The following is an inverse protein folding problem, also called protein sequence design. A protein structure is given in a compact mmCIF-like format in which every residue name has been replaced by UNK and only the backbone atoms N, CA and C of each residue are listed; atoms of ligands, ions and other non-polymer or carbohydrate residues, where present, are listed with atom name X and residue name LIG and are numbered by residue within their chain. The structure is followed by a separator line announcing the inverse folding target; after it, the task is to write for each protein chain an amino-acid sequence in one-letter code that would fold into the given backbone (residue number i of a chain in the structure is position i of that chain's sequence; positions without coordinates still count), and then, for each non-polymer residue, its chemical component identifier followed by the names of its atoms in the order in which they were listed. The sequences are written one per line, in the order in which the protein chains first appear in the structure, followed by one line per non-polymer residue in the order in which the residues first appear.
data_IF_374428877822
#
_entry.id   IF_374428877822
#
_cell.length_a   1.000
_cell.length_b   1.000
_cell.length_c   1.000
_cell.angle_alpha   90.00
_cell.angle_beta   90.00
_cell.angle_gamma   90.00
#
_symmetry.space_group_name_H-M   'P 1'
#
loop_
_entity.id
_entity.type
_entity.pdbx_description
1 polymer ?
#
# COMPACT_ATOMS: atom_id res chain seq x y z
N UNK A 1 -10.13 8.06 -3.41
CA UNK A 1 -8.99 9.24 -3.41
C UNK A 1 -7.11 9.17 -4.08
N UNK A 2 -7.85 9.51 -4.83
CA UNK A 2 -6.83 9.62 -5.83
C UNK A 2 -5.49 10.66 -5.33
N UNK A 3 -3.97 10.37 -5.44
CA UNK A 3 -2.60 10.84 -5.09
C UNK A 3 -2.98 12.59 -5.35
N UNK A 4 -3.81 12.76 -6.56
CA UNK A 4 -3.81 14.41 -7.26
C UNK A 4 -5.19 14.91 -6.38
N UNK A 5 -5.65 14.66 -5.91
CA UNK A 5 -6.81 14.63 -4.78
C UNK A 5 -6.21 15.09 -3.25
N UNK A 6 -5.10 14.33 -3.01
CA UNK A 6 -4.43 14.84 -1.83
C UNK A 6 -3.19 15.84 -2.02
N UNK A 7 -2.82 16.18 -3.02
CA UNK A 7 -1.75 16.80 -3.18
C UNK A 7 -2.94 18.51 -3.49
N UNK A 8 -3.81 18.19 -3.57
CA UNK A 8 -5.08 19.25 -3.69
C UNK A 8 -5.14 19.44 -2.11
N UNK A 9 -5.56 18.84 -1.67
CA UNK A 9 -5.84 18.96 -0.19
C UNK A 9 -5.02 19.56 0.87
N UNK A 10 -3.55 19.08 0.37
CA UNK A 10 -2.70 19.88 1.09
C UNK A 10 -1.46 20.83 0.46
N UNK A 11 -2.40 21.52 -0.51
CA UNK A 11 -1.90 23.02 -1.03
C UNK A 11 -2.26 24.17 -0.43
N UNK A 12 -1.07 25.34 0.29
CA UNK A 12 -1.44 25.87 1.51
C UNK A 12 -2.01 25.75 2.70
N UNK A 13 -1.68 24.67 3.37
CA UNK A 13 -2.18 24.34 4.87
C UNK A 13 -0.30 24.17 5.58
N UNK A 14 -0.63 24.33 6.83
CA UNK A 14 0.73 23.83 7.37
C UNK A 14 1.55 22.35 6.90
N UNK A 15 3.00 22.24 7.34
CA UNK A 15 3.27 21.22 7.09
C UNK A 15 3.15 20.14 8.09
N UNK A 16 2.57 19.85 9.10
CA UNK A 16 2.00 19.27 10.25
C UNK A 16 0.86 18.93 9.57
N UNK A 17 -0.02 19.69 9.28
CA UNK A 17 -1.70 20.02 8.90
C UNK A 17 -1.69 18.68 7.44
N UNK A 18 -0.82 19.32 6.50
CA UNK A 18 -0.39 18.19 5.26
C UNK A 18 0.45 16.89 5.58
N UNK A 19 0.93 16.53 6.57
CA UNK A 19 0.81 15.58 7.02
C UNK A 19 0.32 14.74 7.56
N UNK A 20 -0.61 14.90 8.46
CA UNK A 20 -1.50 14.45 8.66
C UNK A 20 -2.63 13.56 8.31
N UNK A 21 -3.26 14.76 6.70
CA UNK A 21 -3.36 14.24 5.68
C UNK A 21 -3.01 13.11 5.04
N UNK A 22 -1.86 12.88 4.53
CA UNK A 22 -1.07 12.17 3.98
C UNK A 22 -0.58 10.74 4.69
N UNK A 23 -0.51 11.01 5.89
CA UNK A 23 -0.58 9.32 6.89
C UNK A 23 -2.15 8.75 7.16
N UNK A 24 -3.81 9.87 7.20
CA UNK A 24 -4.36 9.53 7.01
C UNK A 24 -4.72 8.47 5.81
N UNK A 25 -4.61 9.15 4.83
CA UNK A 25 -4.68 8.17 3.30
C UNK A 25 -4.34 7.42 3.24
N UNK A 26 -2.79 7.38 3.79
CA UNK A 26 -1.93 5.84 3.48
C UNK A 26 -2.43 4.89 4.69
N UNK A 27 -3.34 4.99 5.53
CA UNK A 27 -3.75 4.45 6.83
C UNK A 27 -5.05 3.32 5.40
N UNK A 28 -6.01 4.44 5.47
CA UNK A 28 -6.88 4.00 4.64
C UNK A 28 -6.41 3.23 3.43
N UNK A 29 -5.08 3.02 2.71
CA UNK A 29 -4.60 1.93 1.42
C UNK A 29 -4.57 1.10 1.82
N UNK A 30 -3.53 0.99 3.63
CA UNK A 30 -3.31 -0.34 4.12
C UNK A 30 -4.66 -0.70 4.68
N UNK A 31 -5.74 -0.45 4.89
CA UNK A 31 -6.88 -1.47 5.43
C UNK A 31 -7.43 -1.99 4.28
N UNK A 32 -7.67 -0.88 2.82
CA UNK A 32 -7.81 -1.26 1.53
C UNK A 32 -7.31 -2.44 1.03
N UNK A 33 -5.52 -2.32 1.69
CA UNK A 33 -4.64 -3.64 0.69
C UNK A 33 -4.75 -4.64 1.70
N UNK A 34 -5.47 -4.86 3.29
CA UNK A 34 -5.85 -5.91 3.86
C UNK A 34 -6.84 -6.56 3.25
N UNK A 35 -8.77 -5.98 3.07
CA UNK A 35 -9.08 -6.04 2.29
C UNK A 35 -9.29 -6.95 1.21
N UNK A 36 -8.36 -6.71 0.27
CA UNK A 36 -8.14 -7.31 -1.03
C UNK A 36 -7.47 -8.41 -0.98
N UNK A 37 -6.88 -8.62 0.35
CA UNK A 37 -5.77 -9.66 0.88
C UNK A 37 -6.70 -10.76 0.97
N UNK A 38 -7.32 -10.76 1.86
CA UNK A 38 -8.97 -11.63 2.74
C UNK A 38 -9.61 -11.91 1.48
N UNK A 39 -10.31 -11.07 0.08
CA UNK A 39 -10.82 -11.13 -0.89
C UNK A 39 -10.11 -12.11 -1.60
N UNK A 40 -8.85 -12.29 -1.97
CA UNK A 40 -8.19 -12.82 -2.75
C UNK A 40 -7.41 -14.58 -2.13
N UNK A 41 -7.89 -14.74 -0.31
CA UNK A 41 -7.85 -15.23 0.37
C UNK A 41 -8.89 -16.36 0.41
N UNK A 42 -10.21 -15.71 -0.03
CA UNK A 42 -11.50 -16.07 -0.15
C UNK A 42 -11.71 -17.03 -1.93
N UNK A 43 -11.35 -16.45 -2.37
CA UNK A 43 -11.10 -16.30 -4.07
C UNK A 43 -10.21 -17.67 -4.33
N UNK A 44 -9.29 -18.05 -3.58
CA UNK A 44 -8.29 -19.15 -3.71
C UNK A 44 -9.09 -20.16 -3.22
N UNK A 45 -10.24 -20.30 -1.34
CA UNK A 45 -10.58 -21.01 -0.84
C UNK A 45 -12.05 -21.33 -2.43
N UNK A 46 -12.81 -20.61 -2.46
CA UNK A 46 -13.93 -20.76 -4.00
C UNK A 46 -13.07 -21.86 -5.36
N UNK A 47 -11.99 -21.39 -5.60
CA UNK A 47 -11.56 -22.00 -6.42
C UNK A 47 -10.98 -22.97 -6.08
N UNK A 48 -10.79 -23.75 -5.37
CA UNK A 48 -10.00 -25.04 -4.72
C UNK A 48 -11.34 -26.12 -4.40
N UNK A 49 -12.70 -25.36 -4.30
CA UNK A 49 -13.98 -26.32 -3.85
C UNK A 49 -14.31 -26.30 -5.25
N UNK A 50 -14.32 -25.19 -6.26
CA UNK A 50 -14.62 -25.15 -7.92
C UNK A 50 -14.34 -26.50 -8.44
N UNK A 51 -12.94 -26.22 -8.41
CA UNK A 51 -11.82 -27.62 -8.79
C UNK A 51 -11.62 -28.61 -8.32
N UNK A 52 -11.85 -28.89 -7.27
CA UNK A 52 -12.00 -30.30 -5.64
C UNK A 52 -13.11 -30.87 -5.88
N UNK A 53 -14.17 -30.68 -6.35
CA UNK A 53 -15.34 -31.35 -6.67
C UNK A 53 -15.83 -32.20 -7.27
N UNK A 54 -16.44 -33.72 -6.50
CA UNK A 54 -16.74 -34.62 -7.40
C UNK A 54 -16.82 -34.52 -8.86
N UNK A 55 -17.73 -33.50 -9.29
CA UNK A 55 -17.60 -32.62 -10.66
C UNK A 55 -17.26 -31.29 -10.69
N UNK A 56 -16.08 -31.09 -11.10
CA UNK A 56 -15.55 -29.47 -11.34
C UNK A 56 -16.10 -28.69 -12.30
N UNK A 57 -16.28 -27.63 -11.86
CA UNK A 57 -16.86 -26.35 -12.61
C UNK A 57 -16.19 -25.64 -12.99
N UNK A 58 -15.45 -26.02 -14.36
CA UNK A 58 -14.58 -25.38 -15.06
C UNK A 58 -15.16 -23.89 -15.40
N UNK A 59 -16.26 -23.70 -15.64
CA UNK A 59 -16.68 -22.48 -16.19
C UNK A 59 -16.43 -21.49 -14.86
N UNK A 60 -17.17 -21.74 -13.77
CA UNK A 60 -16.48 -20.87 -12.13
C UNK A 60 -14.98 -21.27 -11.95
N UNK A 61 -14.55 -22.15 -12.29
CA UNK A 61 -13.12 -21.91 -12.05
C UNK A 61 -12.36 -20.95 -12.42
N UNK A 62 -12.82 -21.07 -14.39
CA UNK A 62 -12.15 -20.32 -14.93
C UNK A 62 -12.95 -18.30 -14.58
N UNK A 63 -14.11 -18.35 -13.99
CA UNK A 63 -14.42 -16.90 -13.51
C UNK A 63 -13.38 -16.52 -12.80
N UNK A 64 -13.37 -17.40 -11.95
CA UNK A 64 -12.43 -16.92 -10.22
C UNK A 64 -11.35 -16.87 -10.06
N UNK A 65 -10.19 -17.84 -10.85
CA UNK A 65 -9.37 -17.25 -11.71
C UNK A 65 -9.20 -15.80 -12.35
N UNK A 66 -9.77 -15.41 -13.38
CA UNK A 66 -9.83 -13.93 -14.06
C UNK A 66 -10.15 -12.83 -12.93
N UNK A 67 -11.25 -13.02 -11.88
CA UNK A 67 -11.73 -12.13 -10.59
C UNK A 67 -10.25 -12.52 -9.65
N UNK A 68 -8.96 -13.51 -9.47
CA UNK A 68 -8.19 -13.35 -8.71
C UNK A 68 -7.01 -12.77 -9.27
N UNK A 69 -6.46 -12.45 -10.76
CA UNK A 69 -6.13 -11.92 -11.11
C UNK A 69 -6.36 -10.28 -11.18
N UNK A 70 -7.09 -10.25 -11.64
CA UNK A 70 -8.21 -8.64 -11.09
C UNK A 70 -7.43 -7.98 -10.03
N UNK A 71 -7.74 -9.04 -9.23
CA UNK A 71 -7.71 -8.63 -7.69
C UNK A 71 -6.06 -8.59 -7.30
N UNK A 72 -5.45 -9.15 -7.85
CA UNK A 72 -3.94 -9.02 -8.11
C UNK A 72 -3.30 -7.68 -8.31
N UNK A 73 -3.81 -7.20 -9.92
CA UNK A 73 -3.78 -5.99 -10.30
C UNK A 73 -4.14 -5.11 -9.40
N UNK A 74 -5.43 -5.22 -8.67
CA UNK A 74 -5.94 -3.80 -7.38
C UNK A 74 -4.32 -4.01 -6.18
N UNK A 75 -4.27 -5.09 -5.88
CA UNK A 75 -3.07 -5.12 -4.78
C UNK A 75 -1.98 -4.40 -5.12
N UNK A 76 -1.25 -4.34 -6.43
CA UNK A 76 0.04 -4.12 -7.06
C UNK A 76 -1.02 -2.38 -6.97
N UNK A 77 -1.68 -2.05 -7.29
CA UNK A 77 -2.00 -0.49 -7.73
C UNK A 77 -1.83 0.20 -6.46
N UNK A 78 -2.46 -0.33 -5.58
CA UNK A 78 -2.76 -0.21 -3.93
C UNK A 78 -1.46 0.32 -3.09
N UNK A 79 -0.38 -1.08 -3.40
CA UNK A 79 0.73 -1.03 -3.21
C UNK A 79 1.83 0.08 -3.77
N UNK A 80 1.88 0.29 -4.61
CA UNK A 80 2.05 1.93 -5.70
C UNK A 80 1.83 3.04 -5.09
N UNK A 81 0.33 3.15 -5.19
CA UNK A 81 0.02 4.16 -4.24
C UNK A 81 0.29 4.55 -2.85
N UNK A 82 0.24 3.27 -2.30
CA UNK A 82 0.95 3.81 -0.72
C UNK A 82 2.69 4.04 -0.56
N UNK A 83 3.34 3.40 -1.60
CA UNK A 83 4.69 3.92 -2.18
C UNK A 83 4.55 5.46 -2.46
N UNK A 84 3.95 5.87 -3.39
CA UNK A 84 4.20 7.05 -3.41
C UNK A 84 3.50 8.46 -2.54
N UNK A 85 2.30 7.60 -1.73
CA UNK A 85 2.08 8.70 -0.30
C UNK A 85 3.29 8.40 0.61
N UNK A 86 4.14 7.11 0.74
CA UNK A 86 5.21 7.64 1.66
C UNK A 86 6.13 8.65 1.20
N UNK A 87 6.57 8.83 -0.17
CA UNK A 87 7.83 9.77 -0.81
C UNK A 87 7.00 11.10 -0.50
N UNK A 88 5.32 11.20 -0.78
CA UNK A 88 5.07 12.25 -0.71
C UNK A 88 5.09 12.74 1.13
N UNK A 89 5.27 11.66 1.82
CA UNK A 89 5.25 12.35 3.45
C UNK A 89 6.67 12.74 3.84
N UNK A 90 7.46 12.10 3.13
CA UNK A 90 9.06 12.25 3.24
C UNK A 90 9.01 13.79 2.86
N UNK A 91 8.45 14.19 1.64
CA UNK A 91 8.96 15.97 0.84
C UNK A 91 8.34 16.59 1.87
N UNK A 92 6.85 16.35 2.68
CA UNK A 92 7.13 17.35 3.75
C UNK A 92 7.33 17.15 4.76
N UNK A 93 7.47 16.28 5.88
CA UNK A 93 7.94 15.85 6.90
C UNK A 93 9.71 15.93 6.96
N UNK A 94 10.27 15.80 6.13
CA UNK A 94 11.51 15.68 5.86
C UNK A 94 12.19 14.27 6.03
N UNK A 95 13.64 14.23 5.82
CA UNK A 95 14.14 12.71 6.01
C UNK A 95 13.56 12.35 7.35
N UNK A 96 13.90 11.24 7.74
CA UNK A 96 13.94 10.60 8.82
C UNK A 96 15.11 10.78 9.18
N UNK A 97 15.10 11.10 10.21
CA UNK A 97 16.55 12.02 11.21
C UNK A 97 17.10 10.84 11.69
N UNK A 98 18.13 10.02 11.67
CA UNK A 98 18.85 9.09 12.77
C UNK A 98 18.88 9.45 13.73
N UNK A 99 18.32 8.70 14.82
CA UNK A 99 18.07 8.51 16.30
C UNK A 99 19.05 9.21 16.96
N UNK A 100 18.96 9.93 17.68
CA UNK A 100 19.82 10.67 18.15
C UNK A 100 21.04 10.34 18.90
N UNK A 101 20.79 8.95 18.89
CA UNK A 101 22.00 7.61 19.34
C UNK A 101 22.95 7.11 18.30
N UNK A 102 22.47 7.20 17.02
CA UNK A 102 23.01 6.90 15.78
C UNK A 102 24.23 8.24 15.87
N UNK A 103 24.67 8.09 15.82
CA UNK A 103 25.85 8.85 15.36
C UNK A 103 26.14 8.80 13.56
N UNK A 104 25.82 9.70 13.04
CA UNK A 104 25.60 9.50 11.19
C UNK A 104 27.11 9.41 10.69
N UNK A 105 27.36 8.67 9.78
CA UNK A 105 28.73 8.28 9.68
C UNK A 105 29.60 9.12 8.96
N UNK A 106 29.05 10.63 8.71
CA UNK A 106 30.19 11.56 8.43
C UNK A 106 30.56 12.65 9.87
N UNK A 107 30.07 11.66 10.53
CA UNK A 107 30.17 12.25 12.20
C UNK A 107 31.57 11.25 12.83
N UNK A 108 31.78 10.16 12.25
CA UNK A 108 33.07 9.33 12.36
C UNK A 108 34.36 10.32 11.81
N UNK A 109 35.07 11.47 12.36
CA UNK A 109 36.16 11.51 11.58
C UNK A 109 37.16 10.92 12.50
N UNK A 110 37.73 10.21 11.01
CA UNK A 110 38.57 8.90 11.60
C UNK A 110 40.03 9.76 12.18
N UNK A 111 40.15 9.37 13.62
CA UNK A 111 41.17 10.13 14.47
C UNK A 111 42.82 9.42 14.02
N UNK A 112 43.18 10.04 13.18
CA UNK A 112 44.80 10.10 13.01
C UNK A 112 45.42 9.60 13.74
#
# INVERSE_FOLDING_TARGET
MTIADIKQQIDGPSAANAAAVVRKAREELNQRRLALVEEAADLTKQLAEAEGADRPNVKAATNIRALREAIHADCQAVQEAACEMNLLLLSIEGEPQPASSVKPEWSIKEAN
#
